data_IF_804873284620
#
_entry.id   IF_804873284620
#
_cell.length_a   1.000
_cell.length_b   1.000
_cell.length_c   1.000
_cell.angle_alpha   90.00
_cell.angle_beta   90.00
_cell.angle_gamma   90.00
#
_symmetry.space_group_name_H-M   'P 1'
#
loop_
_entity.id
_entity.type
_entity.pdbx_description
1 polymer ?
#
# COMPACT_ATOMS: atom_id res chain seq x y z
N UNK A 1 19.08 19.30 -8.22
CA UNK A 1 17.85 18.54 -7.53
C UNK A 1 18.56 17.65 -6.51
N UNK A 2 18.84 17.40 -5.90
CA UNK A 2 19.71 16.28 -5.10
C UNK A 2 18.75 15.07 -4.68
N UNK A 3 18.31 14.10 -4.58
CA UNK A 3 17.38 13.12 -4.39
C UNK A 3 18.24 12.55 -2.90
N UNK A 4 18.11 13.58 -2.01
CA UNK A 4 18.46 12.69 -0.65
C UNK A 4 17.20 11.65 -0.19
N UNK A 5 17.74 10.67 -0.35
CA UNK A 5 16.74 9.25 -0.14
C UNK A 5 17.12 9.25 1.67
N UNK A 6 15.85 9.99 2.26
CA UNK A 6 15.93 9.85 3.99
C UNK A 6 15.25 8.56 4.27
N UNK A 7 15.71 8.03 4.61
CA UNK A 7 15.18 6.80 5.41
C UNK A 7 14.28 7.17 6.51
N UNK A 8 13.01 7.41 5.73
CA UNK A 8 11.83 8.22 6.86
C UNK A 8 11.68 6.50 7.84
N UNK A 9 12.07 6.84 8.88
CA UNK A 9 11.68 5.99 9.84
C UNK A 9 9.70 5.81 9.92
N UNK A 10 9.54 4.92 9.12
CA UNK A 10 8.41 3.87 9.19
C UNK A 10 8.10 3.09 9.76
N UNK A 11 7.06 3.09 10.54
CA UNK A 11 7.14 2.50 11.80
C UNK A 11 6.35 0.91 11.09
N UNK A 12 6.63 0.04 11.60
CA UNK A 12 6.39 -1.56 12.07
C UNK A 12 5.46 -1.72 12.69
N UNK A 13 4.41 -1.99 11.73
CA UNK A 13 3.02 -2.39 13.03
C UNK A 13 1.97 -3.22 11.53
N UNK A 14 2.47 -3.65 10.51
CA UNK A 14 1.67 -4.46 9.33
C UNK A 14 1.19 -3.32 8.28
N UNK A 15 1.27 -1.80 8.61
CA UNK A 15 1.21 -1.19 7.67
C UNK A 15 2.46 -0.34 6.70
N UNK A 16 3.14 -0.80 7.20
CA UNK A 16 4.80 -0.40 6.76
C UNK A 16 4.98 0.01 5.26
N UNK A 17 4.49 -1.45 4.54
CA UNK A 17 4.36 -1.27 3.02
C UNK A 17 3.47 0.09 2.78
N UNK A 18 2.29 0.08 2.70
CA UNK A 18 1.55 1.42 2.53
C UNK A 18 2.00 2.58 3.05
N UNK A 19 2.37 2.13 4.18
CA UNK A 19 2.90 4.15 4.36
C UNK A 19 4.35 4.36 3.78
N UNK A 20 4.75 3.28 3.10
CA UNK A 20 5.90 4.03 2.44
C UNK A 20 5.72 4.48 1.22
N UNK A 21 4.71 3.59 0.77
CA UNK A 21 4.26 4.06 -0.98
C UNK A 21 3.84 4.99 -0.72
N UNK A 22 2.30 5.51 0.48
CA UNK A 22 1.86 6.89 0.42
C UNK A 22 2.74 8.01 0.93
N UNK A 23 3.83 7.48 1.28
CA UNK A 23 4.85 8.39 1.80
C UNK A 23 5.98 9.32 0.26
N UNK A 24 6.19 8.40 -0.35
CA UNK A 24 6.85 7.97 -1.88
C UNK A 24 6.04 9.34 -2.59
N UNK A 25 4.42 8.39 -2.63
CA UNK A 25 3.27 9.43 -3.48
C UNK A 25 3.20 10.78 -3.07
N UNK A 26 3.52 11.05 -1.54
CA UNK A 26 3.44 12.65 -1.37
C UNK A 26 5.04 13.06 -1.78
N UNK A 27 6.00 13.04 -1.85
CA UNK A 27 7.47 12.97 -2.41
C UNK A 27 7.19 13.69 -3.73
N UNK A 28 6.24 12.36 -4.59
CA UNK A 28 6.13 12.86 -5.98
C UNK A 28 5.45 13.57 -6.21
N UNK A 29 4.56 14.35 -5.61
CA UNK A 29 3.17 15.17 -5.97
C UNK A 29 3.96 17.01 -5.24
N UNK A 30 5.07 16.61 -4.53
CA UNK A 30 5.99 17.87 -3.95
C UNK A 30 4.93 18.38 -2.87
N UNK A 31 4.32 17.16 -2.00
CA UNK A 31 4.20 17.63 -0.96
C UNK A 31 4.98 17.31 0.16
N UNK A 32 5.02 17.79 1.81
CA UNK A 32 6.22 17.53 2.21
C UNK A 32 5.85 15.99 3.03
N UNK A 33 6.81 15.16 3.45
CA UNK A 33 6.47 13.89 4.28
C UNK A 33 5.29 13.96 5.48
N UNK A 34 4.69 13.40 4.93
CA UNK A 34 3.32 13.19 5.94
C UNK A 34 3.48 13.26 7.53
N UNK A 35 2.92 13.37 8.79
CA UNK A 35 3.46 13.02 9.96
C UNK A 35 2.96 11.18 10.33
N UNK A 36 3.39 10.90 11.25
CA UNK A 36 3.53 9.47 11.47
C UNK A 36 1.82 9.25 11.73
N UNK A 37 0.49 9.78 12.21
CA UNK A 37 -0.43 9.96 12.43
C UNK A 37 -0.98 9.82 10.58
N UNK A 38 -0.74 10.94 10.05
CA UNK A 38 -1.38 11.30 8.62
C UNK A 38 -0.91 9.78 8.12
N UNK A 39 0.70 9.50 7.95
CA UNK A 39 0.60 8.37 7.09
C UNK A 39 -0.04 7.13 7.32
N UNK A 40 -0.84 6.71 9.03
CA UNK A 40 -1.46 5.45 9.25
C UNK A 40 -2.48 5.83 8.28
N UNK A 41 -3.72 7.00 8.21
CA UNK A 41 -4.65 7.58 7.42
C UNK A 41 -4.73 7.22 6.48
N UNK A 42 -3.44 7.84 5.57
CA UNK A 42 -3.32 7.52 4.05
C UNK A 42 -2.92 5.74 3.79
N UNK A 43 -2.29 5.66 4.60
CA UNK A 43 -2.05 4.00 4.55
C UNK A 43 -3.43 3.50 4.42
N UNK A 44 -4.37 3.18 5.41
CA UNK A 44 -5.25 2.39 5.79
C UNK A 44 -6.34 2.77 4.06
N UNK A 45 -6.29 3.78 4.15
CA UNK A 45 -7.13 4.88 3.00
C UNK A 45 -6.65 4.09 1.62
N UNK A 46 -5.07 3.91 1.44
CA UNK A 46 -4.37 3.48 -0.02
C UNK A 46 -4.59 2.02 0.41
N UNK A 47 -4.57 0.91 1.49
CA UNK A 47 -5.10 -0.65 1.83
C UNK A 47 -6.87 -0.72 1.04
N UNK A 48 -7.90 0.00 1.71
CA UNK A 48 -8.74 0.31 1.21
C UNK A 48 -9.15 0.21 -0.62
N UNK A 49 -8.24 0.94 -1.29
CA UNK A 49 -8.44 1.03 -2.79
C UNK A 49 -7.45 -0.02 -3.38
N UNK A 50 -6.62 -0.79 -2.36
CA UNK A 50 -5.49 -1.81 -3.50
C UNK A 50 -6.46 -3.10 -3.12
N UNK A 51 -7.35 -3.26 -2.30
CA UNK A 51 -8.34 -3.98 -2.63
C UNK A 51 -9.70 -4.00 -3.13
N UNK A 52 -9.85 -2.85 -3.12
CA UNK A 52 -10.97 -3.01 -4.43
C UNK A 52 -10.49 -3.25 -5.83
N UNK A 53 -9.25 -2.72 -5.96
CA UNK A 53 -8.32 -2.94 -7.47
C UNK A 53 -8.22 -4.40 -7.80
N UNK A 54 -8.04 -4.85 -6.27
CA UNK A 54 -7.73 -6.85 -6.77
C UNK A 54 -8.85 -7.15 -6.93
N UNK A 55 -10.18 -6.61 -6.60
CA UNK A 55 -11.98 -6.74 -7.01
C UNK A 55 -11.85 -6.95 -8.81
N UNK A 56 -11.46 -5.78 -8.50
CA UNK A 56 -11.65 -4.79 -9.89
C UNK A 56 -10.84 -6.05 -10.67
N UNK A 57 -9.78 -6.62 -10.52
CA UNK A 57 -8.35 -7.67 -11.66
C UNK A 57 -8.62 -8.53 -11.20
N UNK A 58 -9.46 -9.11 -10.51
CA UNK A 58 -9.62 -11.06 -10.06
C UNK A 58 -8.99 -11.64 -11.01
N UNK A 59 -9.55 -11.63 -12.04
CA UNK A 59 -9.18 -12.43 -13.23
C UNK A 59 -7.62 -12.35 -13.31
N UNK A 60 -7.00 -11.35 -13.63
CA UNK A 60 -5.71 -10.91 -13.99
C UNK A 60 -4.53 -11.43 -12.73
N UNK A 61 -5.19 -11.61 -11.35
CA UNK A 61 -4.16 -11.54 -10.46
C UNK A 61 -4.57 -12.94 -9.67
N UNK A 62 -5.83 -13.66 -9.51
CA UNK A 62 -6.40 -14.79 -8.60
C UNK A 62 -5.38 -15.83 -9.08
N UNK A 63 -4.37 -15.87 -10.63
CA UNK A 63 -3.72 -17.16 -10.79
C UNK A 63 -2.22 -17.39 -9.83
N UNK A 64 -1.68 -15.89 -9.49
CA UNK A 64 -0.37 -16.12 -8.90
C UNK A 64 -0.45 -16.01 -7.10
N UNK A 65 -2.01 -15.70 -7.22
CA UNK A 65 -2.16 -15.90 -5.29
C UNK A 65 -1.77 -16.61 -4.89
N UNK A 66 -0.99 -17.13 -3.61
CA UNK A 66 -0.90 -18.45 -2.90
C UNK A 66 -1.87 -18.84 -1.78
N UNK A 67 -2.36 -18.12 -1.91
CA UNK A 67 -4.25 -18.60 -1.36
C UNK A 67 -5.23 -18.21 -1.72
N UNK A 68 -6.73 -18.66 -1.40
CA UNK A 68 -8.39 -18.58 -1.87
C UNK A 68 -8.29 -16.98 -1.62
N UNK A 69 -8.98 -16.55 -3.28
CA UNK A 69 -8.95 -15.29 -3.41
C UNK A 69 -9.68 -14.44 -2.03
N UNK A 70 -10.92 -14.77 -1.95
CA UNK A 70 -11.68 -14.38 -1.12
C UNK A 70 -11.32 -14.25 0.11
N UNK A 71 -10.49 -15.63 0.69
CA UNK A 71 -9.33 -15.09 2.34
C UNK A 71 -8.40 -14.28 1.88
N UNK A 72 -7.68 -14.44 0.96
CA UNK A 72 -7.09 -13.10 0.85
C UNK A 72 -7.45 -11.72 0.99
N UNK A 73 -8.40 -11.56 0.06
CA UNK A 73 -9.11 -10.18 0.41
C UNK A 73 -9.74 -9.62 1.58
N UNK A 74 -10.21 -10.88 2.61
CA UNK A 74 -10.86 -10.81 3.93
C UNK A 74 -9.46 -9.77 4.65
N UNK A 75 -8.44 -10.94 4.44
CA UNK A 75 -6.72 -10.60 5.52
C UNK A 75 -6.32 -9.46 5.09
N UNK A 76 -6.26 -8.85 3.95
CA UNK A 76 -5.79 -7.57 3.64
C UNK A 76 -6.26 -6.65 3.98
N UNK A 77 -7.61 -6.69 4.21
CA UNK A 77 -8.32 -5.56 5.24
C UNK A 77 -7.79 -4.95 6.66
N UNK A 78 -7.34 -6.65 6.91
CA UNK A 78 -6.82 -6.24 8.71
C UNK A 78 -5.39 -5.39 8.52
N UNK A 79 -5.44 -4.23 9.36
CA UNK A 79 -3.88 -3.48 9.30
C UNK A 79 -3.40 -3.94 9.69
N UNK A 80 -3.02 -5.25 10.32
CA UNK A 80 -1.89 -5.83 11.02
C UNK A 80 -1.16 -6.91 9.80
N UNK A 81 -2.08 -7.06 8.72
CA UNK A 81 -1.62 -8.01 8.20
C UNK A 81 -0.51 -7.17 7.01
N UNK A 82 0.73 -7.99 7.00
CA UNK A 82 1.91 -7.51 5.89
C UNK A 82 1.53 -7.42 4.24
N UNK A 83 1.76 -6.66 3.87
CA UNK A 83 1.73 -6.32 2.43
C UNK A 83 3.18 -6.88 1.67
N UNK A 84 2.63 -7.38 0.75
CA UNK A 84 4.50 -8.01 -0.09
C UNK A 84 4.18 -7.45 -1.84
N UNK A 85 4.44 -8.19 -2.63
CA UNK A 85 4.63 -7.74 -4.02
C UNK A 85 3.03 -7.94 -4.77
N UNK A 86 1.98 -8.15 -4.22
CA UNK A 86 0.67 -8.35 -4.82
C UNK A 86 0.10 -6.81 -5.13
N UNK A 87 0.09 -6.32 -3.34
CA UNK A 87 -0.29 -5.27 -3.09
C UNK A 87 0.58 -3.82 -3.94
N UNK A 88 2.27 -3.99 -3.68
CA UNK A 88 2.79 -2.98 -4.79
C UNK A 88 2.06 -2.89 -6.35
N UNK A 89 1.67 -3.97 -7.30
CA UNK A 89 1.42 -4.37 -8.00
C UNK A 89 -0.24 -3.48 -8.38
N UNK A 90 -0.65 -3.70 -7.23
CA UNK A 90 -2.34 -3.46 -7.05
C UNK A 90 -1.81 -1.63 -6.81
N UNK A 91 -0.98 -1.01 -6.31
CA UNK A 91 -1.00 0.12 -5.46
C UNK A 91 -0.40 0.77 -6.50
N UNK A 92 0.39 0.47 -7.85
CA UNK A 92 0.89 0.83 -8.96
C UNK A 92 -0.27 1.57 -10.06
N UNK A 93 -1.41 0.29 -9.99
CA UNK A 93 -2.75 0.92 -10.57
C UNK A 93 -3.44 1.77 -9.72
N UNK A 94 -3.98 2.06 -8.20
CA UNK A 94 -4.19 3.42 -7.77
C UNK A 94 -3.84 4.49 -7.40
N UNK A 95 -2.53 4.60 -7.80
CA UNK A 95 -1.83 6.13 -7.74
C UNK A 95 -1.17 6.54 -9.14
N UNK A 96 -2.02 6.10 -10.05
CA UNK A 96 -1.61 6.78 -11.29
C UNK A 96 -1.90 8.28 -11.48
#
# INVERSE_FOLDING_TARGET
MTLWLFCTGIRGDGRCLFRFVVHGACLRAGKPSPSESHQKELADELREKVADEFIKRRADIEWFLEDDFERYIVQLWQPHIWGGEPELLMSSHVLQ
#
